data_IF_363986799649
#
_entry.id   IF_363986799649
#
_cell.length_a   1.000
_cell.length_b   1.000
_cell.length_c   1.000
_cell.angle_alpha   90.00
_cell.angle_beta   90.00
_cell.angle_gamma   90.00
#
_symmetry.space_group_name_H-M   'P 1'
#
loop_
_entity.id
_entity.type
_entity.pdbx_description
1 polymer ?
#
# COMPACT_ATOMS: atom_id res chain seq x y z
N UNK A 1 5.48 2.78 3.13
CA UNK A 1 5.29 1.67 2.09
C UNK A 1 4.49 1.09 2.04
N UNK A 2 3.90 0.83 1.25
CA UNK A 2 3.04 -0.48 1.24
C UNK A 2 3.12 -1.71 0.71
N UNK A 3 3.06 -2.85 0.94
CA UNK A 3 3.59 -4.18 0.73
C UNK A 3 2.31 -5.26 0.44
N UNK A 4 2.24 -5.90 -0.62
CA UNK A 4 1.08 -7.00 -0.71
C UNK A 4 1.49 -8.35 -1.02
N UNK A 5 0.64 -9.15 0.02
CA UNK A 5 1.16 -10.25 -0.04
C UNK A 5 -0.27 -10.85 -0.06
N UNK A 6 -0.19 -12.56 -1.24
CA UNK A 6 -1.67 -13.14 -1.20
C UNK A 6 -2.15 -13.99 0.62
N UNK A 7 -2.56 -13.90 0.44
CA UNK A 7 -2.71 -15.09 2.16
C UNK A 7 -2.96 -16.71 1.57
N UNK A 8 -2.96 -16.92 0.23
CA UNK A 8 -3.01 -18.63 -0.38
C UNK A 8 -1.03 -18.75 -0.28
N UNK A 9 -1.12 -19.68 -0.04
CA UNK A 9 0.38 -20.82 -0.47
C UNK A 9 0.63 -21.00 -1.50
N UNK A 10 -0.56 -20.74 -2.40
CA UNK A 10 -0.58 -21.03 -3.78
C UNK A 10 -0.91 -20.31 -4.61
N UNK A 11 -0.41 -18.92 -4.25
CA UNK A 11 -0.37 -17.46 -5.32
C UNK A 11 0.61 -17.32 -6.44
N UNK A 12 0.31 -16.90 -7.56
CA UNK A 12 1.13 -16.95 -8.32
C UNK A 12 2.43 -16.02 -8.35
N UNK A 13 2.32 -14.88 -7.52
CA UNK A 13 3.16 -14.53 -7.20
C UNK A 13 3.16 -13.54 -5.65
N UNK A 14 3.87 -12.66 -5.07
CA UNK A 14 3.72 -11.94 -3.70
C UNK A 14 3.19 -12.94 -2.46
N UNK A 15 3.88 -14.82 -2.89
CA UNK A 15 3.51 -15.34 -1.74
C UNK A 15 3.95 -14.90 -0.29
N UNK A 16 3.52 -14.98 0.73
CA UNK A 16 3.69 -14.56 1.91
C UNK A 16 5.06 -15.28 2.27
N UNK A 17 5.65 -13.96 2.55
CA UNK A 17 7.42 -14.17 3.08
C UNK A 17 8.41 -14.50 2.25
N UNK A 18 8.11 -14.63 1.02
CA UNK A 18 8.88 -14.97 -0.42
C UNK A 18 9.74 -13.73 -0.34
N UNK A 19 10.81 -13.95 -1.07
CA UNK A 19 11.72 -12.76 -1.64
C UNK A 19 10.60 -11.92 -2.01
N UNK A 20 10.15 -12.49 -3.43
CA UNK A 20 8.81 -12.13 -4.26
C UNK A 20 8.37 -11.17 -3.80
N UNK A 21 7.64 -10.92 -2.51
CA UNK A 21 6.60 -10.52 -1.72
C UNK A 21 7.61 -8.88 -1.14
N UNK A 22 9.13 -9.34 -1.20
CA UNK A 22 9.67 -7.66 -0.26
C UNK A 22 9.46 -6.60 -1.49
N UNK A 23 9.45 -5.35 -0.28
CA UNK A 23 10.02 -4.27 -1.18
C UNK A 23 11.37 -4.26 -2.21
N UNK A 24 11.38 -4.19 -3.31
CA UNK A 24 13.09 -3.64 -3.72
C UNK A 24 13.74 -3.27 -2.99
N UNK A 25 15.21 -3.70 -2.88
CA UNK A 25 16.11 -3.44 -1.85
C UNK A 25 16.35 -2.15 -1.73
N UNK A 26 16.06 -0.82 -3.21
CA UNK A 26 16.45 0.10 -3.23
C UNK A 26 15.63 0.46 -2.73
N UNK A 27 14.50 0.41 -2.17
CA UNK A 27 13.06 1.03 -1.63
C UNK A 27 12.51 0.92 -0.34
N UNK A 28 13.39 -0.18 0.56
CA UNK A 28 13.37 -0.65 1.67
C UNK A 28 12.74 0.54 2.68
N UNK A 29 12.17 0.68 3.52
CA UNK A 29 11.29 1.40 4.50
C UNK A 29 12.71 2.16 5.28
N UNK A 30 12.89 3.51 5.52
CA UNK A 30 14.39 3.73 6.46
C UNK A 30 13.72 3.90 7.91
N UNK A 31 14.31 4.28 8.91
CA UNK A 31 13.81 4.21 10.20
C UNK A 31 12.97 5.33 10.34
N UNK A 32 11.47 5.37 11.01
CA UNK A 32 10.45 5.89 11.03
C UNK A 32 9.64 6.19 9.80
N UNK A 33 9.66 5.40 8.74
CA UNK A 33 8.98 5.16 7.40
C UNK A 33 7.94 3.84 7.90
N UNK A 34 6.83 4.01 7.91
CA UNK A 34 5.89 3.28 8.08
C UNK A 34 5.86 2.34 7.14
N UNK A 35 5.36 0.60 7.77
CA UNK A 35 5.18 -0.32 6.38
C UNK A 35 4.17 -0.92 6.45
N UNK A 36 3.23 -0.64 5.77
CA UNK A 36 1.45 -1.37 5.38
C UNK A 36 1.63 -2.70 4.87
N UNK A 37 1.22 -3.83 5.03
CA UNK A 37 1.22 -5.20 4.53
C UNK A 37 -0.67 -4.99 4.09
N UNK A 38 -0.45 -5.34 2.73
CA UNK A 38 -1.95 -5.41 2.53
C UNK A 38 -2.35 -6.65 1.46
N UNK A 39 -3.77 -7.26 1.80
CA UNK A 39 -4.38 -8.27 0.97
C UNK A 39 -5.27 -7.97 0.41
N UNK A 40 -5.64 -7.07 -0.43
CA UNK A 40 -6.51 -6.12 -1.22
C UNK A 40 -6.05 -5.36 -2.77
N UNK A 41 -6.74 -4.89 -3.52
CA UNK A 41 -6.12 -4.52 -4.06
C UNK A 41 -5.92 -3.26 -3.83
N UNK A 42 -6.86 -2.29 -3.34
CA UNK A 42 -6.88 -0.92 -2.57
C UNK A 42 -6.26 -1.01 -1.16
N UNK A 43 -5.24 -0.65 -1.24
CA UNK A 43 -4.40 -0.09 0.30
C UNK A 43 -5.52 0.67 1.46
N UNK A 44 -6.18 0.60 1.57
CA UNK A 44 -6.94 1.38 2.41
C UNK A 44 -8.03 -0.10 3.35
N UNK A 45 -8.36 -1.05 2.51
CA UNK A 45 -9.24 -1.71 2.63
C UNK A 45 -8.19 -3.04 3.82
N UNK A 46 -8.93 -3.44 4.61
CA UNK A 46 -8.36 -4.20 5.74
C UNK A 46 -7.28 -3.85 6.27
N UNK A 47 -6.13 -2.69 5.70
CA UNK A 47 -5.19 -2.04 6.40
C UNK A 47 -5.12 -1.16 7.58
N UNK A 48 -3.87 -0.90 8.60
CA UNK A 48 -4.23 0.40 9.57
C UNK A 48 -3.73 1.86 8.66
N UNK A 49 -3.66 1.89 6.90
CA UNK A 49 -3.43 3.26 6.56
C UNK A 49 -4.07 4.27 6.38
N UNK A 50 -5.61 4.73 6.51
CA UNK A 50 -6.21 5.29 6.79
C UNK A 50 -6.12 5.93 8.61
N UNK A 51 -5.70 5.10 9.31
CA UNK A 51 -5.99 5.51 10.82
C UNK A 51 -4.63 5.80 11.04
N UNK A 52 -3.24 5.82 10.26
CA UNK A 52 -2.29 6.10 10.31
C UNK A 52 -2.17 7.42 9.80
N UNK A 53 -2.61 7.49 9.04
CA UNK A 53 -3.05 9.19 8.28
C UNK A 53 -3.60 10.12 8.66
N UNK A 54 -4.18 9.51 9.12
CA UNK A 54 -5.48 10.46 10.18
C UNK A 54 -4.58 10.88 11.81
N UNK A 55 -3.69 10.12 12.28
CA UNK A 55 -2.95 10.04 13.67
C UNK A 55 -2.16 10.64 13.19
N UNK A 56 -1.49 10.75 12.04
CA UNK A 56 -0.36 11.76 11.45
C UNK A 56 -0.86 13.40 10.41
N UNK A 57 -2.09 13.11 10.78
CA UNK A 57 -2.87 14.49 10.20
C UNK A 57 -2.48 15.15 8.77
N UNK A 58 -2.45 13.79 8.02
CA UNK A 58 -2.23 13.78 6.15
C UNK A 58 -3.31 14.34 5.93
N UNK A 59 -3.35 15.12 4.72
CA UNK A 59 -4.40 15.64 4.13
C UNK A 59 -3.67 15.36 2.36
N UNK A 60 -2.78 15.62 2.07
CA UNK A 60 -2.17 15.72 0.75
C UNK A 60 -1.24 13.99 0.34
N UNK A 61 -1.21 13.67 -0.44
CA UNK A 61 -1.21 12.08 -1.19
C UNK A 61 -0.17 12.41 -2.54
N UNK A 62 1.13 11.82 -1.91
CA UNK A 62 1.52 11.38 -3.69
C UNK A 62 1.74 10.39 -3.82
N UNK A 63 0.85 9.66 -4.88
CA UNK A 63 0.72 8.04 -5.04
C UNK A 63 1.77 7.43 -6.11
N UNK A 64 2.78 6.82 -6.10
CA UNK A 64 3.29 6.16 -6.57
C UNK A 64 3.64 4.51 -6.44
N UNK A 65 4.16 3.78 -7.60
CA UNK A 65 4.16 2.69 -7.46
C UNK A 65 3.72 1.64 -8.06
N UNK A 66 3.04 0.33 -8.02
CA UNK A 66 2.58 0.10 -9.15
C UNK A 66 1.61 -0.95 -8.42
N UNK A 67 0.28 -1.89 -9.52
CA UNK A 67 0.65 -1.79 -11.12
C UNK A 67 -0.24 0.07 -10.96
N UNK A 68 -0.63 0.58 -12.18
CA UNK A 68 -1.18 1.82 -12.05
C UNK A 68 -2.47 1.16 -12.32
N UNK A 69 -2.60 0.49 -13.46
CA UNK A 69 -4.11 -0.21 -13.56
C UNK A 69 -5.19 -0.68 -12.84
N UNK A 70 -4.38 -0.93 -11.46
CA UNK A 70 -5.09 -1.75 -10.37
C UNK A 70 -4.83 -1.13 -8.94
N UNK A 71 -3.53 -1.36 -8.61
CA UNK A 71 -3.52 -0.84 -7.19
C UNK A 71 -3.38 0.77 -6.78
N UNK A 72 -2.51 1.42 -8.08
CA UNK A 72 -1.93 2.45 -8.46
C UNK A 72 -3.87 3.62 -8.26
N UNK A 73 -4.76 2.96 -9.04
CA UNK A 73 -5.91 3.24 -9.59
C UNK A 73 -7.18 3.31 -8.56
N UNK A 74 -7.02 1.65 -7.49
CA UNK A 74 -8.00 1.72 -6.35
C UNK A 74 -7.65 2.21 -5.15
N UNK A 75 -6.09 2.67 -5.03
CA UNK A 75 -6.09 3.64 -3.88
C UNK A 75 -6.03 5.30 -4.45
N UNK A 76 -5.75 5.27 -5.29
CA UNK A 76 -5.99 7.07 -5.69
C UNK A 76 -7.56 7.18 -5.99
N UNK A 77 -8.66 6.48 -6.25
CA UNK A 77 -10.01 6.60 -5.71
C UNK A 77 -10.18 7.11 -4.66
N UNK A 78 -9.88 5.32 -3.71
CA UNK A 78 -10.34 5.21 -2.54
C UNK A 78 -9.99 6.82 -1.46
N UNK A 79 -8.65 7.32 -1.86
CA UNK A 79 -8.38 8.42 -1.29
C UNK A 79 -9.09 9.64 -1.58
N UNK A 80 -9.57 9.88 -3.17
CA UNK A 80 -9.87 11.02 -3.06
C UNK A 80 -11.99 10.84 -2.67
N UNK A 81 -11.90 9.70 -2.67
CA UNK A 81 -13.17 9.40 -1.82
C UNK A 81 -13.29 9.75 -0.94
N UNK A 82 -12.43 9.41 -0.01
CA UNK A 82 -11.96 9.80 1.39
C UNK A 82 -11.34 11.30 1.73
N UNK A 83 -11.34 12.31 0.85
CA UNK A 83 -10.83 13.67 1.01
C UNK A 83 -9.64 13.80 1.31
N UNK A 84 -8.94 13.44 0.73
CA UNK A 84 -7.27 13.69 0.75
C UNK A 84 -7.02 14.22 -0.99
N UNK A 85 -6.58 14.98 -0.47
CA UNK A 85 -5.98 15.46 -2.31
C UNK A 85 -4.68 14.62 -2.64
N UNK A 86 -4.62 14.41 -4.16
CA UNK A 86 -3.71 13.02 -4.29
C UNK A 86 -3.15 13.51 -5.69
N UNK A 87 -1.68 12.97 -6.00
CA UNK A 87 -1.39 13.34 -7.28
C UNK A 87 -0.42 11.74 -7.29
#
# INVERSE_FOLDING_TARGET
>A
HVRHEFTSPEAPFFISGSEGSRIYHSLQPKEGEFDILKHEVNSFKETDLQALLDQEQITDLVIVGAMSHMCIDAVSRAAADLGYNNT
#
